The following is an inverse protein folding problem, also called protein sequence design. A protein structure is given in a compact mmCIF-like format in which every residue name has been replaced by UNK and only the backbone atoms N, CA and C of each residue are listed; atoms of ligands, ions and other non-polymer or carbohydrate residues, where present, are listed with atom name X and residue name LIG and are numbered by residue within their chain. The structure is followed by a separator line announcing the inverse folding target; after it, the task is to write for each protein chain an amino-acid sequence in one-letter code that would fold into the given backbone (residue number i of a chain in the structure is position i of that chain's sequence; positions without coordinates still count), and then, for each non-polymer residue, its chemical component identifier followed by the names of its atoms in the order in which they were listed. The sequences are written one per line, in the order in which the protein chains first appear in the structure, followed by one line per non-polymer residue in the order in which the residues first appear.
data_IF_828109181992
#
_entry.id   IF_828109181992
#
_cell.length_a   1.000
_cell.length_b   1.000
_cell.length_c   1.000
_cell.angle_alpha   90.00
_cell.angle_beta   90.00
_cell.angle_gamma   90.00
#
_symmetry.space_group_name_H-M   'P 1'
#
loop_
_entity.id
_entity.type
_entity.pdbx_description
1 polymer ?
#
# COMPACT_ATOMS: atom_id res chain seq x y z
N UNK A 1 8.27 29.26 -28.13
CA UNK A 1 9.56 27.82 -28.40
C UNK A 1 8.95 27.15 -26.01
N UNK A 2 7.84 26.32 -26.18
CA UNK A 2 7.37 26.33 -24.84
C UNK A 2 8.49 24.76 -24.35
N UNK A 3 8.77 25.39 -23.09
CA UNK A 3 9.33 24.32 -22.63
C UNK A 3 8.58 23.65 -21.68
N UNK A 4 8.03 22.16 -21.83
CA UNK A 4 7.99 21.21 -21.73
C UNK A 4 8.89 20.53 -20.29
N UNK A 5 8.98 21.36 -19.48
CA UNK A 5 9.74 20.50 -18.61
C UNK A 5 8.74 19.36 -17.81
N UNK A 6 8.98 17.80 -18.07
CA UNK A 6 8.48 16.83 -17.87
C UNK A 6 8.49 16.91 -16.09
N UNK A 7 7.22 17.01 -15.66
CA UNK A 7 6.86 16.76 -14.16
C UNK A 7 7.53 15.65 -13.51
N UNK A 8 8.53 15.01 -13.45
CA UNK A 8 9.35 13.60 -12.96
C UNK A 8 9.04 14.08 -12.04
N UNK A 9 8.87 13.75 -10.74
CA UNK A 9 9.22 13.62 -9.33
C UNK A 9 10.50 12.50 -9.14
N UNK A 10 11.96 13.31 -8.45
CA UNK A 10 13.11 13.31 -8.56
C UNK A 10 13.00 11.74 -8.13
N UNK A 11 13.76 10.60 -8.64
CA UNK A 11 13.91 9.23 -8.26
C UNK A 11 14.51 9.73 -6.78
N UNK A 12 13.92 8.64 -5.91
CA UNK A 12 14.25 8.92 -4.80
C UNK A 12 15.44 7.23 -4.77
N UNK A 13 16.82 7.88 -5.24
CA UNK A 13 17.97 6.59 -5.09
C UNK A 13 18.15 5.76 -4.19
N UNK A 14 18.69 6.65 -3.08
CA UNK A 14 18.76 6.07 -1.76
C UNK A 14 17.91 4.71 -1.96
N UNK A 15 16.37 5.54 -1.33
CA UNK A 15 15.68 4.16 -1.04
C UNK A 15 15.52 3.24 -1.86
N UNK A 16 15.69 3.02 -3.22
CA UNK A 16 15.83 2.38 -4.11
C UNK A 16 16.98 1.83 -3.96
N UNK A 17 17.95 1.77 -3.95
CA UNK A 17 19.33 1.13 -3.16
C UNK A 17 18.81 0.73 -1.41
N UNK A 18 18.57 0.92 -1.08
CA UNK A 18 17.28 -0.21 0.42
C UNK A 18 17.00 -1.04 -0.12
N UNK A 19 15.65 -0.54 -0.69
CA UNK A 19 15.02 -1.84 -1.40
C UNK A 19 15.08 -3.26 -1.84
N UNK A 20 16.58 -3.05 -2.49
CA UNK A 20 17.57 -3.88 -3.21
C UNK A 20 18.09 -4.85 -2.68
N UNK A 21 18.56 -4.19 -1.34
CA UNK A 21 19.39 -4.93 -0.76
C UNK A 21 18.44 -5.67 -0.16
N UNK A 22 17.32 -5.67 -0.18
CA UNK A 22 16.14 -6.80 0.69
C UNK A 22 16.10 -8.07 -0.22
N UNK A 23 16.50 -9.37 0.76
CA UNK A 23 15.99 -10.40 -0.07
C UNK A 23 14.91 -10.17 -0.03
N UNK A 24 14.33 -11.19 -0.78
CA UNK A 24 12.62 -11.73 -1.24
C UNK A 24 11.97 -12.03 0.23
N UNK A 25 12.31 -12.89 1.35
CA UNK A 25 12.25 -13.10 2.44
C UNK A 25 11.97 -12.10 3.31
N UNK A 26 13.24 -11.06 3.20
CA UNK A 26 13.34 -9.87 4.19
C UNK A 26 11.92 -8.69 2.98
N UNK A 27 11.60 -8.83 2.07
CA UNK A 27 10.71 -7.99 1.61
C UNK A 27 9.43 -8.81 2.23
N UNK A 28 8.82 -9.71 1.93
CA UNK A 28 8.10 -10.39 2.15
C UNK A 28 7.45 -9.95 4.27
N UNK A 29 8.46 -10.85 5.01
CA UNK A 29 8.48 -10.14 6.40
C UNK A 29 8.09 -8.39 6.66
N UNK A 30 8.72 -7.88 5.81
CA UNK A 30 8.31 -6.27 5.90
C UNK A 30 6.77 -6.02 5.70
N UNK A 31 6.48 -6.63 4.47
CA UNK A 31 5.33 -6.29 4.08
C UNK A 31 4.06 -6.83 5.20
N UNK A 32 4.48 -7.99 5.47
CA UNK A 32 3.34 -9.04 6.97
C UNK A 32 3.37 -7.70 8.10
N UNK A 33 4.97 -7.54 7.99
CA UNK A 33 4.30 -6.29 9.68
C UNK A 33 4.15 -5.17 9.20
N UNK A 34 3.79 -4.58 7.79
CA UNK A 34 3.45 -3.28 8.07
C UNK A 34 1.72 -3.69 7.58
N UNK A 35 1.31 -4.62 7.25
CA UNK A 35 0.10 -5.38 7.06
C UNK A 35 -0.63 -5.57 8.17
N UNK A 36 -0.07 -6.07 9.20
CA UNK A 36 0.02 -6.34 10.59
C UNK A 36 -0.42 -5.13 11.08
N UNK A 37 0.25 -4.16 11.42
CA UNK A 37 0.15 -2.63 11.84
C UNK A 37 -0.91 -1.75 11.69
N UNK A 38 -1.33 -2.11 10.17
CA UNK A 38 -2.19 -1.49 9.43
C UNK A 38 -3.23 -1.87 9.85
N UNK A 39 -3.46 -3.38 10.13
CA UNK A 39 -4.69 -4.12 10.38
C UNK A 39 -5.40 -3.84 11.48
N UNK A 40 -3.89 -3.97 12.68
CA UNK A 40 -4.37 -3.37 14.24
C UNK A 40 -5.07 -2.00 14.15
N UNK A 41 -4.10 -0.81 13.55
CA UNK A 41 -4.95 0.40 13.84
C UNK A 41 -6.59 0.30 13.58
N UNK A 42 -6.28 -0.04 12.23
CA UNK A 42 -8.08 -0.17 11.70
C UNK A 42 -8.98 -0.92 12.24
N UNK A 43 -8.50 -1.70 12.89
CA UNK A 43 -9.43 -2.49 14.11
C UNK A 43 -9.55 -2.05 15.59
N UNK A 44 -8.41 -1.27 15.61
CA UNK A 44 -8.68 -0.54 16.86
C UNK A 44 -9.05 0.71 16.70
N UNK A 45 -9.30 1.79 15.70
CA UNK A 45 -10.34 2.50 15.40
C UNK A 45 -12.01 1.92 15.11
N UNK A 46 -12.23 0.91 14.41
CA UNK A 46 -13.54 0.03 14.57
C UNK A 46 -13.63 -0.19 15.53
N UNK A 47 -13.54 -0.63 16.60
CA UNK A 47 -13.63 -0.73 18.16
C UNK A 47 -14.45 0.11 18.97
N UNK A 48 -13.75 1.40 19.19
CA UNK A 48 -14.03 2.42 19.55
C UNK A 48 -15.56 2.97 18.80
N UNK A 49 -15.20 2.71 17.30
CA UNK A 49 -16.68 3.30 16.71
C UNK A 49 -17.93 2.18 17.00
N UNK A 50 -17.58 1.16 16.59
CA UNK A 50 -18.58 0.37 17.16
C UNK A 50 -18.28 -0.89 18.12
N UNK A 51 -18.36 -0.53 19.39
CA UNK A 51 -18.19 -0.99 20.86
C UNK A 51 -18.66 -2.17 20.92
N UNK A 52 -19.86 -2.23 20.26
CA UNK A 52 -21.29 -3.53 20.76
C UNK A 52 -20.94 -4.30 19.35
N UNK A 53 -20.14 -4.14 18.79
CA UNK A 53 -19.71 -5.42 17.81
C UNK A 53 -18.97 -6.58 18.31
N UNK A 54 -19.38 -7.56 18.12
CA UNK A 54 -18.54 -8.85 18.44
C UNK A 54 -17.09 -8.75 17.16
N UNK A 55 -16.13 -9.43 17.73
CA UNK A 55 -14.95 -9.31 17.15
C UNK A 55 -15.03 -10.08 15.60
N UNK A 56 -15.83 -11.25 15.23
CA UNK A 56 -16.45 -11.68 13.75
C UNK A 56 -16.47 -10.58 13.31
N UNK A 57 -18.08 -10.09 13.78
CA UNK A 57 -18.62 -8.77 12.86
C UNK A 57 -17.23 -7.46 12.70
N UNK A 58 -16.56 -7.68 14.05
CA UNK A 58 -15.34 -6.28 13.20
C UNK A 58 -14.65 -6.66 12.28
N UNK A 59 -14.21 -7.83 12.11
CA UNK A 59 -13.68 -8.16 11.02
C UNK A 59 -14.29 -8.06 9.73
N UNK A 60 -15.66 -8.36 9.47
CA UNK A 60 -16.33 -8.45 8.31
C UNK A 60 -16.31 -6.70 8.37
N UNK A 61 -16.57 -5.79 9.19
CA UNK A 61 -16.75 -4.82 8.85
C UNK A 61 -15.90 -4.11 8.60
N UNK A 62 -14.41 -4.40 8.70
CA UNK A 62 -12.94 -4.35 8.58
C UNK A 62 -12.63 -4.44 6.61
N UNK A 63 -13.45 -5.86 6.60
CA UNK A 63 -13.03 -5.98 5.25
C UNK A 63 -13.98 -5.43 4.09
N UNK A 64 -14.85 -5.09 4.42
CA UNK A 64 -15.91 -4.02 3.66
C UNK A 64 -15.34 -2.17 3.93
N UNK A 65 -14.94 -2.16 4.67
CA UNK A 65 -13.81 -1.43 4.87
C UNK A 65 -12.63 -0.98 3.89
N UNK A 66 -12.07 -1.94 4.05
CA UNK A 66 -10.76 -2.51 2.85
C UNK A 66 -11.14 -2.21 1.28
N UNK A 67 -12.46 -3.10 1.30
CA UNK A 67 -12.84 -3.20 -0.36
C UNK A 67 -13.42 -1.19 -0.38
N UNK A 68 -13.91 -0.73 0.02
CA UNK A 68 -14.52 0.60 0.00
C UNK A 68 -13.45 1.38 0.08
N UNK A 69 -11.58 1.03 0.43
CA UNK A 69 -10.70 1.61 0.16
C UNK A 69 -10.18 1.73 -1.11
N UNK A 70 -10.31 0.24 -1.45
CA UNK A 70 -9.95 -0.19 -2.88
C UNK A 70 -10.49 0.61 -4.11
N UNK A 71 -11.53 0.60 -3.67
CA UNK A 71 -12.87 1.22 -4.91
C UNK A 71 -11.98 2.98 -4.77
N UNK A 72 -11.72 3.02 -4.39
CA UNK A 72 -11.35 4.98 -3.70
C UNK A 72 -9.76 5.34 -3.96
N UNK A 73 -9.47 4.31 -4.49
CA UNK A 73 -7.62 4.32 -4.98
C UNK A 73 -7.68 4.03 -6.41
N UNK A 74 -7.28 4.66 -7.01
CA UNK A 74 -7.46 4.44 -8.81
C UNK A 74 -5.94 3.52 -8.84
N UNK A 75 -6.19 2.04 -8.45
CA UNK A 75 -4.71 1.23 -8.80
C UNK A 75 -4.11 1.85 -9.52
N UNK A 76 -2.66 2.53 -9.03
CA UNK A 76 -1.79 3.11 -10.18
C UNK A 76 -1.60 2.32 -10.81
N UNK A 77 -1.88 2.38 -11.96
CA UNK A 77 -1.75 1.76 -12.93
C UNK A 77 -0.31 0.76 -13.25
N UNK A 78 0.03 -0.13 -12.94
CA UNK A 78 1.13 -0.92 -13.08
C UNK A 78 1.92 -0.64 -15.00
N UNK A 79 2.37 0.26 -14.86
CA UNK A 79 2.84 0.36 -16.30
C UNK A 79 3.91 -0.70 -16.72
N UNK A 80 3.38 -1.73 -17.38
CA UNK A 80 4.79 -2.88 -17.10
C UNK A 80 5.83 -1.76 -18.42
N UNK A 81 6.98 -1.67 -17.65
CA UNK A 81 8.30 -1.23 -18.40
C UNK A 81 8.37 -1.74 -19.61
N UNK A 82 8.59 -0.89 -20.76
CA UNK A 82 8.75 -0.76 -21.89
C UNK A 82 10.72 -1.65 -21.86
N UNK A 83 10.84 -3.17 -21.93
CA UNK A 83 11.68 -3.54 -22.62
C UNK A 83 11.84 -4.27 -24.18
N UNK A 84 11.86 -3.00 -24.79
CA UNK A 84 11.88 -3.54 -26.06
C UNK A 84 12.97 -2.31 -26.50
N UNK A 85 13.97 -3.31 -27.44
CA UNK A 85 15.14 -2.74 -27.72
C UNK A 85 16.38 -2.25 -27.66
N UNK A 86 17.39 -3.47 -27.58
CA UNK A 86 18.36 -3.67 -27.57
C UNK A 86 19.39 -4.73 -28.33
#
# INVERSE_FOLDING_TARGET
MTDLTPLFDPVDVARLQMLAQLTPGGRIRLMLHARELAVGLMRGRLRRCYPELTTRELNLKLLEELENAADRQPRSGFVPGHSADA
#
